data_IF_722915089774
#
_entry.id   IF_722915089774
#
_cell.length_a   1.000
_cell.length_b   1.000
_cell.length_c   1.000
_cell.angle_alpha   90.00
_cell.angle_beta   90.00
_cell.angle_gamma   90.00
#
_symmetry.space_group_name_H-M   'P 1'
#
loop_
_entity.id
_entity.type
_entity.pdbx_description
1 polymer ?
#
# COMPACT_ATOMS: atom_id res chain seq x y z
N UNK A 1 -52.00 37.12 47.85
CA UNK A 1 -50.21 36.64 48.48
C UNK A 1 -50.16 35.63 48.13
N UNK A 2 -49.12 35.26 47.53
CA UNK A 2 -48.65 34.14 47.02
C UNK A 2 -49.26 33.29 45.38
N UNK A 3 -48.47 32.10 44.56
CA UNK A 3 -47.15 32.63 43.92
C UNK A 3 -47.51 31.72 42.54
N UNK A 4 -47.18 32.63 41.66
CA UNK A 4 -47.33 32.14 40.31
C UNK A 4 -45.69 31.47 40.18
N UNK A 5 -46.02 29.99 40.58
CA UNK A 5 -44.34 29.20 39.97
C UNK A 5 -44.35 28.52 38.27
N UNK A 6 -43.73 30.04 37.55
CA UNK A 6 -43.57 29.17 36.38
C UNK A 6 -41.75 28.59 36.29
N UNK A 7 -42.11 27.56 36.53
CA UNK A 7 -41.26 26.58 36.17
C UNK A 7 -40.72 26.85 34.73
N UNK A 8 -39.90 27.94 34.43
CA UNK A 8 -39.17 27.56 33.04
C UNK A 8 -38.06 26.60 33.06
N UNK A 9 -38.37 25.63 32.50
CA UNK A 9 -37.81 24.58 32.16
C UNK A 9 -36.81 24.88 30.43
N UNK A 10 -35.94 25.77 31.62
CA UNK A 10 -34.91 25.66 30.60
C UNK A 10 -34.13 24.12 29.81
N UNK A 11 -34.82 23.21 28.83
CA UNK A 11 -34.42 22.32 27.58
C UNK A 11 -33.36 23.52 27.26
N UNK A 12 -32.21 23.10 27.52
CA UNK A 12 -31.20 22.92 26.96
C UNK A 12 -31.36 22.59 25.74
N UNK A 13 -31.81 22.81 24.47
CA UNK A 13 -31.77 21.70 23.24
C UNK A 13 -30.35 21.95 22.93
N UNK A 14 -29.70 20.95 23.43
CA UNK A 14 -28.56 20.39 22.76
C UNK A 14 -29.07 20.11 21.31
N UNK A 15 -28.76 21.09 20.28
CA UNK A 15 -28.79 21.19 19.14
C UNK A 15 -27.78 20.07 18.74
N UNK A 16 -28.18 18.97 18.42
CA UNK A 16 -27.98 17.28 18.30
C UNK A 16 -26.88 17.94 17.30
N UNK A 17 -25.80 17.96 17.05
CA UNK A 17 -25.21 18.12 15.91
C UNK A 17 -25.10 17.01 14.96
N UNK A 18 -25.81 16.49 13.85
CA UNK A 18 -26.50 16.08 12.80
C UNK A 18 -25.23 15.74 11.56
N UNK A 19 -24.79 14.80 11.46
CA UNK A 19 -23.82 14.27 10.37
C UNK A 19 -24.62 14.58 9.23
N UNK A 20 -24.44 14.94 8.12
CA UNK A 20 -24.16 15.83 7.38
C UNK A 20 -23.47 15.40 5.90
N UNK A 21 -24.42 15.89 5.09
CA UNK A 21 -23.49 15.57 3.29
C UNK A 21 -23.70 16.72 2.79
N UNK A 22 -22.46 17.62 2.51
CA UNK A 22 -22.74 18.74 1.55
C UNK A 22 -22.03 18.34 0.12
N UNK A 23 -22.31 18.76 -0.62
CA UNK A 23 -22.25 17.95 -2.18
C UNK A 23 -21.44 19.65 -2.83
N UNK A 24 -20.17 19.33 -3.02
CA UNK A 24 -19.36 20.23 -4.18
C UNK A 24 -19.59 19.93 -5.35
N UNK A 25 -19.66 18.84 -5.87
CA UNK A 25 -20.46 18.89 -7.46
C UNK A 25 -21.07 17.17 -7.42
N UNK A 26 -22.51 17.83 -7.39
CA UNK A 26 -23.72 16.49 -8.00
C UNK A 26 -22.79 15.44 -8.74
N UNK A 27 -22.89 14.33 -8.02
CA UNK A 27 -22.13 12.70 -8.57
C UNK A 27 -21.03 12.82 -8.67
N UNK A 28 -20.41 13.98 -8.35
CA UNK A 28 -18.71 13.06 -8.19
C UNK A 28 -18.30 13.33 -7.42
N UNK A 29 -18.45 14.75 -6.00
CA UNK A 29 -17.54 14.88 -5.24
C UNK A 29 -18.73 15.56 -3.97
N UNK A 30 -18.60 14.72 -2.91
CA UNK A 30 -19.14 15.53 -1.71
C UNK A 30 -18.32 15.65 -0.35
N UNK A 31 -18.47 16.00 0.50
CA UNK A 31 -18.00 16.31 1.66
C UNK A 31 -19.07 15.44 2.90
N UNK A 32 -18.65 14.80 3.46
CA UNK A 32 -19.21 14.04 4.47
C UNK A 32 -18.57 14.63 5.90
N UNK A 33 -19.82 14.99 6.63
CA UNK A 33 -19.24 15.42 8.05
C UNK A 33 -20.05 14.23 9.04
N UNK A 34 -19.18 13.69 9.69
CA UNK A 34 -19.45 12.44 10.16
C UNK A 34 -18.94 12.93 11.52
N UNK A 35 -20.28 12.78 12.60
CA UNK A 35 -19.93 13.03 14.00
C UNK A 35 -19.22 11.98 14.97
N UNK A 36 -18.17 12.97 15.55
CA UNK A 36 -17.35 11.29 16.55
C UNK A 36 -17.87 11.56 18.25
N UNK A 37 -19.49 11.13 18.55
CA UNK A 37 -19.72 11.16 19.78
C UNK A 37 -18.88 10.54 20.49
N UNK A 38 -18.50 11.02 21.80
CA UNK A 38 -17.67 10.66 22.86
C UNK A 38 -15.98 11.09 23.07
N UNK A 39 -15.88 11.50 21.55
CA UNK A 39 -14.45 11.65 21.24
C UNK A 39 -14.52 13.68 21.06
N UNK A 40 -13.50 14.45 22.16
CA UNK A 40 -13.40 15.69 22.79
C UNK A 40 -12.85 16.45 20.83
N UNK A 41 -13.13 17.68 20.65
CA UNK A 41 -12.60 18.34 19.69
C UNK A 41 -11.12 18.46 20.01
N UNK A 42 -10.45 18.87 19.89
CA UNK A 42 -8.47 19.05 19.70
C UNK A 42 -8.75 20.52 18.58
N UNK A 43 -7.91 21.27 19.46
CA UNK A 43 -7.62 22.42 18.85
C UNK A 43 -5.91 22.82 19.01
N UNK A 44 -5.25 23.65 18.26
CA UNK A 44 -4.16 24.14 18.02
C UNK A 44 -3.91 25.23 18.69
N UNK A 45 -2.47 25.32 19.39
CA UNK A 45 -2.00 26.69 19.69
C UNK A 45 -1.65 26.86 18.62
N UNK A 46 -2.07 28.26 17.64
CA UNK A 46 -1.56 28.45 16.28
C UNK A 46 -0.18 29.57 16.78
N UNK A 47 -0.37 29.50 18.31
CA UNK A 47 0.67 31.02 18.38
C UNK A 47 2.08 30.35 18.18
N UNK A 48 2.09 28.99 18.80
CA UNK A 48 3.64 29.10 19.53
C UNK A 48 3.44 27.29 18.53
N UNK A 49 2.83 26.81 18.10
CA UNK A 49 3.15 25.40 17.01
C UNK A 49 3.82 25.65 16.23
N UNK A 50 4.41 24.56 15.98
CA UNK A 50 5.22 24.80 14.84
C UNK A 50 4.34 24.26 13.64
N UNK A 51 5.26 24.88 12.12
CA UNK A 51 4.71 24.98 11.07
C UNK A 51 4.52 23.13 10.59
N UNK A 52 5.11 22.23 10.64
CA UNK A 52 4.66 21.67 10.33
C UNK A 52 4.18 20.23 11.30
N UNK A 53 3.05 19.20 10.99
CA UNK A 53 2.20 18.63 11.94
C UNK A 53 2.60 17.21 12.58
N UNK A 54 4.07 16.64 12.02
CA UNK A 54 5.05 15.96 12.99
C UNK A 54 5.51 16.38 14.01
N UNK A 55 5.64 17.71 14.03
CA UNK A 55 6.02 17.94 15.64
C UNK A 55 5.49 18.67 15.97
N UNK A 56 3.66 18.87 15.97
CA UNK A 56 2.51 19.63 16.54
C UNK A 56 1.92 18.94 18.09
N UNK A 57 1.98 17.87 18.41
CA UNK A 57 1.65 17.02 19.04
C UNK A 57 1.23 17.37 20.76
N UNK A 58 2.25 17.91 21.30
CA UNK A 58 2.64 18.75 22.48
C UNK A 58 1.54 20.64 22.43
N UNK A 59 1.11 20.73 21.50
CA UNK A 59 0.49 22.00 21.26
C UNK A 59 -1.29 21.99 20.86
N UNK A 60 -1.21 20.56 21.09
CA UNK A 60 -3.05 20.54 20.94
C UNK A 60 -3.49 20.17 21.87
N UNK A 61 -4.33 20.38 22.79
CA UNK A 61 -5.29 20.29 23.74
C UNK A 61 -6.91 19.93 23.49
N UNK A 62 -6.95 19.63 24.47
CA UNK A 62 -8.86 19.27 24.45
C UNK A 62 -9.52 20.37 24.73
N UNK A 63 -10.71 19.94 24.03
CA UNK A 63 -11.69 20.93 24.24
C UNK A 63 -13.42 20.63 24.40
N UNK A 64 -13.98 21.19 25.59
CA UNK A 64 -14.75 20.44 25.88
C UNK A 64 -16.21 20.91 25.20
N UNK A 65 -15.66 20.48 23.82
CA UNK A 65 -16.98 20.22 22.74
C UNK A 65 -16.77 19.29 22.02
N UNK A 66 -18.27 18.42 21.31
CA UNK A 66 -18.18 17.52 21.01
C UNK A 66 -17.51 18.32 19.26
N UNK A 67 -17.01 16.97 18.90
CA UNK A 67 -16.06 17.12 17.41
C UNK A 67 -17.20 15.96 15.96
N UNK A 68 -16.59 16.57 15.04
CA UNK A 68 -16.64 15.80 13.83
C UNK A 68 -15.97 15.73 12.62
N UNK A 69 -15.74 14.74 11.84
CA UNK A 69 -14.97 15.04 10.94
C UNK A 69 -15.13 14.95 9.40
N UNK A 70 -14.30 15.88 8.45
CA UNK A 70 -14.45 15.76 7.45
C UNK A 70 -14.61 14.69 6.50
N UNK A 71 -14.83 13.98 5.64
CA UNK A 71 -14.67 12.99 4.84
C UNK A 71 -14.99 13.47 4.01
N UNK A 72 -13.87 13.55 2.46
CA UNK A 72 -13.86 13.86 0.95
C UNK A 72 -14.23 12.24 0.22
N UNK A 73 -15.39 12.52 -0.76
CA UNK A 73 -15.46 11.67 -1.15
C UNK A 73 -15.17 12.47 -2.86
N UNK A 74 -14.52 11.53 -3.62
CA UNK A 74 -13.76 12.33 -4.79
C UNK A 74 -14.29 11.48 -6.25
N UNK A 75 -14.68 11.33 -7.25
CA UNK A 75 -14.36 10.59 -7.96
C UNK A 75 -12.83 10.82 -8.70
N UNK A 76 -12.10 9.89 -9.20
CA UNK A 76 -11.38 9.90 -10.04
C UNK A 76 -11.39 11.13 -11.20
N UNK A 77 -10.38 10.90 -11.46
CA UNK A 77 -10.80 12.19 -13.09
C UNK A 77 -10.78 11.43 -14.15
N UNK A 78 -10.41 9.98 -14.03
CA UNK A 78 -11.33 8.83 -15.64
C UNK A 78 -12.49 8.26 -14.62
N UNK A 79 -13.41 8.85 -13.49
CA UNK A 79 -14.25 8.37 -12.63
C UNK A 79 -14.42 6.62 -12.67
N UNK A 80 -13.04 6.33 -12.30
CA UNK A 80 -13.02 4.99 -12.96
C UNK A 80 -12.82 4.38 -10.95
N UNK A 81 -12.31 5.31 -10.27
CA UNK A 81 -12.33 5.02 -9.02
C UNK A 81 -12.83 6.00 -7.57
N UNK A 82 -13.19 5.66 -6.67
CA UNK A 82 -14.03 6.59 -5.72
C UNK A 82 -12.29 6.87 -4.68
N UNK A 83 -12.40 7.97 -4.19
CA UNK A 83 -11.19 8.60 -3.96
C UNK A 83 -11.81 8.63 -2.24
N UNK A 84 -11.27 8.60 -1.15
CA UNK A 84 -11.78 8.94 0.04
C UNK A 84 -10.23 9.78 0.73
N UNK A 85 -10.34 10.78 0.89
CA UNK A 85 -9.37 12.02 1.45
C UNK A 85 -8.84 11.32 0.45
N UNK A 86 -8.52 11.77 -0.63
CA UNK A 86 -7.73 11.48 -1.56
C UNK A 86 -7.21 10.38 -1.71
N UNK A 87 -7.44 8.85 -0.95
CA UNK A 87 -7.06 8.16 -1.18
C UNK A 87 -7.83 7.02 -1.79
N UNK A 88 -7.13 5.63 -2.89
CA UNK A 88 -8.39 5.37 -3.42
C UNK A 88 -8.87 4.20 -2.60
N UNK A 89 -10.38 4.54 -2.70
CA UNK A 89 -11.00 3.30 -1.75
C UNK A 89 -12.03 2.31 -2.20
N UNK A 90 -12.20 2.83 -3.66
CA UNK A 90 -13.32 1.91 -4.38
C UNK A 90 -12.53 1.93 -6.09
N UNK A 91 -12.01 1.15 -6.81
CA UNK A 91 -11.55 0.00 -6.02
C UNK A 91 -10.11 0.41 -5.37
N UNK A 92 -9.53 -0.10 -4.72
CA UNK A 92 -8.02 0.07 -3.94
C UNK A 92 -6.74 0.30 -4.45
N UNK A 93 -6.10 1.15 -4.85
CA UNK A 93 -5.15 1.29 -5.46
C UNK A 93 -3.94 -0.28 -5.26
N UNK A 94 -3.75 -0.71 -4.00
CA UNK A 94 -3.32 -2.01 -3.74
C UNK A 94 -4.06 -2.94 -2.53
N UNK A 95 -4.85 -3.64 -3.02
CA UNK A 95 -5.96 -4.74 -2.59
C UNK A 95 -4.85 -5.55 -1.63
N UNK A 96 -3.84 -5.12 -1.64
CA UNK A 96 -3.15 -6.07 -0.53
C UNK A 96 -2.31 -5.29 0.76
N UNK A 97 -2.74 -3.71 0.43
CA UNK A 97 -1.74 -2.76 1.26
C UNK A 97 -3.40 -1.75 1.48
N UNK A 98 -3.96 -1.92 2.63
CA UNK A 98 -5.35 -0.94 2.48
C UNK A 98 -4.90 0.57 2.87
N UNK A 99 -5.00 1.57 2.10
CA UNK A 99 -4.58 2.89 2.09
C UNK A 99 -4.96 3.45 3.86
N UNK A 100 -4.24 4.48 4.15
CA UNK A 100 -3.74 4.41 5.59
C UNK A 100 -4.95 6.29 4.70
N UNK A 101 -5.70 6.34 5.60
CA UNK A 101 -6.84 7.36 5.19
C UNK A 101 -6.66 8.90 7.04
N UNK A 102 -6.83 9.86 6.61
CA UNK A 102 -6.84 11.04 7.34
C UNK A 102 -7.65 11.68 7.20
N UNK A 103 -7.85 12.45 8.72
CA UNK A 103 -9.28 12.94 8.19
C UNK A 103 -9.43 14.60 9.47
N UNK A 104 -9.77 15.87 8.58
CA UNK A 104 -9.64 17.02 9.38
C UNK A 104 -10.89 16.56 10.83
N UNK A 105 -10.68 16.86 11.60
CA UNK A 105 -11.54 17.18 13.08
C UNK A 105 -12.14 18.21 12.80
N UNK A 106 -12.87 18.57 12.82
CA UNK A 106 -13.92 20.21 13.49
C UNK A 106 -15.05 19.77 14.44
N UNK A 107 -15.33 21.53 15.00
CA UNK A 107 -16.34 21.41 15.42
C UNK A 107 -17.64 20.74 15.12
N UNK A 108 -18.43 19.62 15.85
CA UNK A 108 -19.84 18.73 15.24
C UNK A 108 -20.63 20.03 14.84
N UNK A 109 -21.08 21.15 15.41
CA UNK A 109 -21.57 22.67 14.94
C UNK A 109 -21.26 23.32 13.61
N UNK A 110 -20.47 22.36 13.23
CA UNK A 110 -19.27 23.27 11.46
C UNK A 110 -20.67 23.13 10.75
N UNK A 111 -21.42 24.28 10.11
CA UNK A 111 -22.61 24.35 8.97
C UNK A 111 -21.89 23.81 7.81
N UNK A 112 -22.81 23.53 7.17
CA UNK A 112 -22.40 23.17 5.62
C UNK A 112 -21.43 24.71 4.59
N UNK A 113 -22.73 25.57 4.87
CA UNK A 113 -21.70 26.94 4.45
C UNK A 113 -20.78 27.02 4.77
N UNK A 114 -20.07 26.69 6.30
CA UNK A 114 -18.17 26.54 6.60
C UNK A 114 -17.82 25.46 6.02
N UNK A 115 -18.40 24.34 5.93
CA UNK A 115 -17.41 23.19 4.83
C UNK A 115 -17.27 23.74 3.48
N UNK A 116 -18.51 23.67 3.23
CA UNK A 116 -18.19 24.63 1.35
C UNK A 116 -16.81 25.14 1.89
N UNK A 117 -17.00 26.52 2.28
CA UNK A 117 -15.51 27.62 1.87
C UNK A 117 -14.26 26.95 2.35
N UNK A 118 -14.50 25.79 3.46
CA UNK A 118 -13.08 24.73 3.77
C UNK A 118 -12.66 24.63 2.57
N UNK A 119 -13.54 23.85 1.48
CA UNK A 119 -13.43 23.26 0.45
C UNK A 119 -12.97 23.92 -0.63
N UNK A 120 -13.70 25.48 -1.03
CA UNK A 120 -13.31 26.19 -1.70
C UNK A 120 -12.10 26.62 -1.69
N UNK A 121 -11.74 27.14 -0.14
CA UNK A 121 -9.83 27.19 0.02
C UNK A 121 -9.28 26.54 0.06
N UNK A 122 -9.54 25.38 -0.69
CA UNK A 122 -8.74 23.90 -0.73
C UNK A 122 -7.99 23.54 0.14
N UNK A 123 -8.71 23.76 1.28
CA UNK A 123 -7.63 23.27 2.73
C UNK A 123 -8.28 21.56 3.06
N UNK A 124 -8.83 20.96 2.16
CA UNK A 124 -9.09 19.77 2.20
C UNK A 124 -8.23 19.39 1.16
N UNK A 125 -7.14 19.85 0.42
CA UNK A 125 -6.52 19.35 -0.70
C UNK A 125 -5.33 18.75 0.13
N UNK A 126 -4.49 17.63 -0.77
CA UNK A 126 -3.31 17.24 -0.52
C UNK A 126 -2.40 17.75 0.15
N UNK A 127 -2.29 19.16 -0.74
CA UNK A 127 -0.87 20.54 -0.51
C UNK A 127 -1.13 21.04 1.10
N UNK A 128 -2.20 20.49 1.57
CA UNK A 128 -1.92 21.02 3.48
C UNK A 128 -1.96 20.07 4.09
N UNK A 129 -2.06 19.60 3.88
CA UNK A 129 -1.87 17.57 4.80
C UNK A 129 -0.97 17.56 5.81
N UNK A 130 0.42 18.24 5.61
CA UNK A 130 1.17 18.64 6.34
C UNK A 130 1.64 19.77 6.78
N UNK A 131 0.70 20.44 6.79
CA UNK A 131 0.34 21.48 7.19
C UNK A 131 -0.32 21.92 8.33
N UNK A 132 0.59 22.67 9.59
CA UNK A 132 -0.56 22.82 11.13
C UNK A 132 -1.81 23.65 11.20
N UNK A 133 -3.17 23.03 10.76
CA UNK A 133 -4.04 24.15 10.60
C UNK A 133 -4.67 24.13 12.32
N UNK A 134 -5.84 24.68 12.78
CA UNK A 134 -5.93 25.23 13.61
C UNK A 134 -6.91 23.90 14.71
N UNK A 135 -7.41 23.14 13.62
CA UNK A 135 -7.66 21.67 13.72
C UNK A 135 -7.06 20.33 13.50
N UNK A 136 -7.26 19.68 14.09
CA UNK A 136 -6.34 17.94 14.04
C UNK A 136 -6.70 17.60 13.11
N UNK A 137 -5.40 16.78 12.07
CA UNK A 137 -5.61 15.91 11.52
C UNK A 137 -5.29 14.36 11.77
N UNK A 138 -5.96 13.91 11.47
CA UNK A 138 -6.43 12.53 12.62
C UNK A 138 -6.22 11.38 11.19
N UNK A 139 -5.72 10.49 11.65
CA UNK A 139 -5.26 8.88 11.24
C UNK A 139 -6.78 7.76 11.72
N UNK A 140 -7.15 7.33 10.31
CA UNK A 140 -8.60 6.99 10.97
C UNK A 140 -8.26 5.38 10.65
N UNK A 141 -8.93 4.08 12.15
CA UNK A 141 -9.08 3.07 11.77
C UNK A 141 -10.57 2.94 11.16
N UNK A 142 -10.41 2.21 10.08
CA UNK A 142 -11.93 1.96 9.65
C UNK A 142 -12.39 0.39 9.39
N UNK A 143 -13.76 0.09 8.98
CA UNK A 143 -14.21 -1.22 8.44
C UNK A 143 -14.62 -0.89 7.29
N UNK A 144 -13.78 -1.14 6.18
CA UNK A 144 -14.35 -1.01 4.72
C UNK A 144 -14.66 -2.43 4.66
N UNK A 145 -16.49 -2.58 4.24
CA UNK A 145 -16.99 -3.54 3.27
C UNK A 145 -17.45 -3.18 1.89
N UNK A 146 -17.29 -3.51 0.83
CA UNK A 146 -17.65 -3.52 -0.78
C UNK A 146 -18.52 -4.35 -0.93
N UNK A 147 -19.92 -4.20 -1.40
CA UNK A 147 -20.66 -5.25 -2.66
C UNK A 147 -20.04 -4.57 -4.10
N UNK A 148 -20.26 -5.96 -4.73
CA UNK A 148 -20.08 -5.63 -6.42
C UNK A 148 -18.69 -5.10 -6.51
N UNK A 149 -17.72 -5.27 -5.64
CA UNK A 149 -16.07 -4.96 -5.86
C UNK A 149 -16.04 -5.41 -7.16
N UNK A 150 -15.36 -4.28 -8.06
CA UNK A 150 -14.84 -4.12 -9.75
C UNK A 150 -13.40 -4.94 -9.75
N UNK A 151 -12.80 -5.27 -8.57
CA UNK A 151 -11.55 -6.08 -8.64
C UNK A 151 -11.70 -7.80 -8.40
N UNK A 152 -13.05 -7.73 -7.40
CA UNK A 152 -13.71 -9.09 -7.40
C UNK A 152 -14.39 -10.21 -7.88
N UNK A 153 -14.60 -9.69 -9.62
CA UNK A 153 -15.28 -10.65 -10.42
C UNK A 153 -15.67 -9.64 -11.48
N UNK A 154 -16.18 -10.44 -12.83
CA UNK A 154 -17.10 -9.95 -13.53
C UNK A 154 -18.80 -9.89 -12.87
N UNK A 155 -19.12 -8.46 -12.54
CA UNK A 155 -20.40 -8.17 -12.32
C UNK A 155 -21.21 -7.95 -13.19
N UNK A 156 -22.35 -8.44 -13.87
CA UNK A 156 -23.32 -7.92 -14.77
C UNK A 156 -24.41 -7.15 -14.08
N UNK A 157 -24.75 -5.58 -14.51
CA UNK A 157 -25.12 -4.82 -13.93
C UNK A 157 -24.78 -4.29 -12.49
N UNK A 158 -23.54 -3.87 -12.37
CA UNK A 158 -22.90 -3.89 -11.07
C UNK A 158 -22.81 -2.41 -10.44
N UNK A 159 -23.35 -2.44 -9.28
CA UNK A 159 -23.61 -1.09 -8.98
C UNK A 159 -22.52 -0.79 -7.52
N UNK A 160 -21.69 -0.90 -7.37
CA UNK A 160 -20.62 -1.13 -6.61
C UNK A 160 -20.70 0.05 -5.16
N UNK A 161 -21.08 -0.81 -4.08
CA UNK A 161 -21.46 -0.16 -2.99
C UNK A 161 -20.55 -0.45 -1.69
N UNK A 162 -20.13 0.42 -1.47
CA UNK A 162 -19.11 1.09 -0.15
C UNK A 162 -19.85 1.16 1.02
N UNK A 163 -19.88 0.19 2.11
CA UNK A 163 -19.93 0.57 3.28
C UNK A 163 -18.32 1.05 4.26
N UNK A 164 -18.21 2.00 4.94
CA UNK A 164 -17.19 2.39 5.82
C UNK A 164 -17.71 2.89 6.62
N UNK A 165 -17.37 2.55 7.66
CA UNK A 165 -17.31 2.99 9.58
C UNK A 165 -15.80 3.43 10.19
N UNK A 166 -15.74 4.50 10.74
CA UNK A 166 -15.16 4.92 11.66
C UNK A 166 -14.90 3.89 12.56
N UNK A 167 -14.16 3.27 12.90
CA UNK A 167 -13.79 2.21 14.10
C UNK A 167 -12.52 3.30 15.61
N UNK A 168 -11.86 3.82 15.13
CA UNK A 168 -11.02 4.31 15.80
C UNK A 168 -10.07 5.69 15.73
N UNK A 169 -10.08 6.63 15.94
CA UNK A 169 -9.38 8.04 15.81
C UNK A 169 -7.76 7.73 16.47
N UNK A 170 -6.83 8.17 15.44
CA UNK A 170 -5.69 8.70 16.01
C UNK A 170 -4.60 9.77 15.39
N UNK A 171 -4.36 10.21 16.41
CA UNK A 171 -3.25 11.39 16.90
C UNK A 171 -1.76 10.80 17.31
N UNK A 172 -0.59 10.91 16.34
CA UNK A 172 0.45 10.32 16.53
C UNK A 172 0.60 9.33 17.37
N UNK A 173 0.91 9.51 18.51
CA UNK A 173 1.31 8.19 19.58
C UNK A 173 0.01 7.68 20.20
N UNK A 174 -1.33 8.43 19.95
CA UNK A 174 -2.48 7.77 20.74
C UNK A 174 -3.70 7.83 19.33
N UNK A 175 -4.04 5.73 19.66
CA UNK A 175 -5.13 5.36 19.35
C UNK A 175 -6.03 5.25 20.68
N UNK A 176 -7.42 6.07 20.33
CA UNK A 176 -8.85 5.58 20.82
C UNK A 176 -9.89 5.08 20.21
N UNK A 177 -10.37 4.38 20.74
CA UNK A 177 -11.36 3.66 20.17
C UNK A 177 -12.72 4.47 20.30
N UNK A 178 -13.97 4.61 18.73
CA UNK A 178 -15.14 5.22 19.57
C UNK A 178 -16.19 3.89 19.94
N UNK A 179 -16.95 4.40 20.36
CA UNK A 179 -18.17 3.84 20.57
C UNK A 179 -18.93 3.20 19.70
N UNK A 180 -18.98 2.24 19.71
CA UNK A 180 -19.41 0.88 18.68
C UNK A 180 -20.83 0.87 18.44
N UNK A 181 -21.68 1.62 19.55
CA UNK A 181 -23.39 1.90 19.58
C UNK A 181 -23.24 3.32 18.53
N UNK A 182 -22.57 4.35 18.88
CA UNK A 182 -23.03 5.65 18.47
C UNK A 182 -22.01 6.10 17.25
N UNK A 183 -21.63 4.53 16.80
CA UNK A 183 -21.15 5.37 15.22
C UNK A 183 -22.10 4.93 14.55
N UNK A 184 -21.99 5.43 12.95
CA UNK A 184 -22.68 5.76 12.01
C UNK A 184 -22.31 4.98 10.55
N UNK A 185 -22.75 4.24 9.93
CA UNK A 185 -21.87 4.15 8.60
C UNK A 185 -21.99 4.94 7.35
N UNK A 186 -21.30 5.35 6.87
CA UNK A 186 -21.04 5.70 5.41
C UNK A 186 -21.55 5.05 4.38
N UNK A 187 -22.66 5.10 3.59
CA UNK A 187 -22.90 4.37 2.38
C UNK A 187 -22.38 5.11 1.01
N UNK A 188 -21.76 4.08 0.28
CA UNK A 188 -21.61 5.27 -0.76
C UNK A 188 -21.85 4.04 -2.00
N UNK A 189 -23.02 4.82 -2.83
CA UNK A 189 -23.51 3.92 -4.14
C UNK A 189 -23.20 4.36 -4.74
N UNK A 190 -22.01 3.77 -5.97
CA UNK A 190 -21.82 3.96 -7.28
C UNK A 190 -22.68 3.26 -8.58
N UNK A 191 -23.33 4.30 -9.54
CA UNK A 191 -23.65 3.78 -10.72
C UNK A 191 -22.55 3.77 -11.89
N UNK A 192 -22.78 2.68 -12.74
CA UNK A 192 -21.74 2.71 -13.61
C UNK A 192 -22.82 4.03 -14.78
N UNK A 193 -21.67 4.18 -15.54
CA UNK A 193 -22.19 5.02 -16.75
C UNK A 193 -22.07 4.61 -18.25
N UNK A 194 -21.00 4.46 -18.54
CA UNK A 194 -20.47 3.68 -20.01
C UNK A 194 -20.07 1.94 -20.00
N UNK A 195 -20.16 1.36 -19.35
CA UNK A 195 -19.54 -0.15 -18.83
C UNK A 195 -21.16 -0.51 -18.87
N UNK A 196 -20.78 -2.41 -19.20
CA UNK A 196 -21.57 -3.59 -19.43
C UNK A 196 -21.66 -4.33 -18.21
N UNK A 197 -20.33 -4.21 -17.59
CA UNK A 197 -19.51 -5.14 -16.93
C UNK A 197 -18.47 -4.63 -15.87
N UNK A 198 -18.16 -5.16 -14.50
CA UNK A 198 -17.31 -4.12 -14.32
C UNK A 198 -15.64 -4.99 -14.43
N UNK A 199 -15.48 -5.66 -15.38
CA UNK A 199 -14.21 -6.14 -16.19
C UNK A 199 -14.16 -5.09 -17.25
N UNK A 200 -15.07 -4.19 -17.65
CA UNK A 200 -14.88 -3.36 -18.93
C UNK A 200 -13.96 -2.60 -18.66
N UNK A 201 -12.87 -2.48 -20.04
CA UNK A 201 -11.77 -1.13 -19.96
C UNK A 201 -12.86 0.33 -19.69
N UNK A 202 -13.63 0.30 -20.88
CA UNK A 202 -14.57 1.73 -21.30
C UNK A 202 -15.31 1.90 -19.61
N UNK A 203 -15.51 1.07 -18.26
CA UNK A 203 -15.95 1.52 -17.43
C UNK A 203 -16.01 2.70 -17.05
N UNK A 204 -17.04 3.57 -16.43
CA UNK A 204 -16.92 4.88 -15.45
C UNK A 204 -18.00 4.89 -14.48
N UNK A 205 -17.77 5.35 -13.34
CA UNK A 205 -19.02 5.56 -12.49
C UNK A 205 -19.13 6.82 -11.82
N UNK A 206 -20.33 7.20 -11.18
CA UNK A 206 -20.58 8.33 -10.98
C UNK A 206 -21.17 8.09 -9.26
N UNK A 207 -21.42 8.82 -8.50
CA UNK A 207 -21.53 8.70 -7.30
C UNK A 207 -23.12 9.35 -7.28
N UNK A 208 -23.95 8.38 -7.30
CA UNK A 208 -25.33 7.76 -7.03
C UNK A 208 -26.13 8.21 -5.62
N UNK A 209 -25.30 7.55 -4.96
CA UNK A 209 -25.86 7.91 -3.77
C UNK A 209 -24.98 8.22 -2.11
N UNK A 210 -25.27 9.07 -1.37
CA UNK A 210 -24.78 8.71 -0.36
C UNK A 210 -25.80 8.70 0.89
N UNK A 211 -24.98 8.00 1.62
CA UNK A 211 -26.36 7.65 2.78
C UNK A 211 -25.54 7.60 4.01
N UNK A 212 -25.87 8.04 5.15
CA UNK A 212 -25.55 7.50 6.44
C UNK A 212 -26.86 6.96 7.63
N UNK A 213 -25.89 5.80 8.03
CA UNK A 213 -26.63 5.18 8.39
C UNK A 213 -26.00 4.72 10.04
N UNK A 214 -27.07 4.16 10.86
CA UNK A 214 -26.65 3.53 12.21
C UNK A 214 -26.30 2.03 11.69
N UNK A 215 -25.33 1.70 12.62
CA UNK A 215 -24.81 0.17 12.26
C UNK A 215 -25.88 -0.60 11.70
N UNK A 216 -26.38 -0.94 12.72
CA UNK A 216 -27.96 -1.70 12.51
C UNK A 216 -28.33 -1.70 10.95
N UNK A 217 -28.76 -1.16 10.56
CA UNK A 217 -29.44 -0.49 8.99
C UNK A 217 -28.35 -0.35 8.02
N UNK A 218 -27.37 -0.11 8.38
CA UNK A 218 -26.03 -0.17 7.50
C UNK A 218 -25.40 -1.61 6.87
N UNK A 219 -25.40 -2.02 7.80
CA UNK A 219 -24.98 -3.86 7.51
C UNK A 219 -26.07 -5.21 7.73
N UNK A 220 -27.40 -4.38 7.61
CA UNK A 220 -28.50 -5.36 7.46
C UNK A 220 -28.42 -6.88 7.27
N UNK A 221 -27.47 -6.63 5.99
CA UNK A 221 -27.46 -8.04 5.21
C UNK A 221 -25.77 -8.52 5.08
N UNK A 222 -25.17 -8.13 6.24
CA UNK A 222 -24.12 -8.40 6.36
C UNK A 222 -23.39 -8.75 7.81
N UNK A 223 -22.17 -9.34 7.71
CA UNK A 223 -21.72 -9.38 9.48
C UNK A 223 -20.96 -7.59 10.14
N UNK A 224 -21.69 -7.68 11.04
CA UNK A 224 -20.63 -6.27 11.78
C UNK A 224 -20.24 -6.49 12.61
N UNK A 225 -19.04 -6.38 13.09
CA UNK A 225 -19.04 -6.57 14.64
C UNK A 225 -18.75 -5.32 15.40
N UNK A 226 -19.72 -5.51 16.91
CA UNK A 226 -19.60 -4.61 17.67
C UNK A 226 -18.19 -4.15 18.16
N UNK A 227 -17.45 -4.92 18.37
CA UNK A 227 -15.79 -5.07 19.08
C UNK A 227 -14.80 -5.79 17.48
N UNK A 228 -13.40 -4.89 17.95
CA UNK A 228 -12.64 -5.86 16.99
C UNK A 228 -12.77 -7.05 17.49
N UNK A 229 -13.26 -8.03 16.41
CA UNK A 229 -12.97 -9.65 16.16
C UNK A 229 -11.71 -9.88 16.37
N UNK A 230 -11.60 -10.82 17.48
CA UNK A 230 -10.01 -11.69 17.77
C UNK A 230 -9.36 -11.98 16.87
N UNK A 231 -8.66 -11.12 16.53
CA UNK A 231 -7.67 -11.44 15.41
C UNK A 231 -7.39 -12.79 15.58
N UNK A 232 -6.93 -13.82 14.55
CA UNK A 232 -6.38 -14.74 14.63
C UNK A 232 -4.78 -14.12 14.18
N UNK A 233 -3.67 -14.47 14.68
CA UNK A 233 -2.54 -13.94 14.40
C UNK A 233 -2.03 -14.83 13.46
N UNK A 234 -1.69 -13.53 12.18
CA UNK A 234 -0.89 -14.29 11.34
C UNK A 234 0.22 -14.83 11.44
N UNK A 235 0.45 -16.06 11.04
CA UNK A 235 1.34 -17.03 11.07
C UNK A 235 2.87 -16.40 10.12
N UNK A 236 3.98 -16.79 10.59
CA UNK A 236 4.71 -16.11 9.41
C UNK A 236 5.26 -17.10 8.22
N UNK A 237 4.25 -18.23 8.60
CA UNK A 237 3.94 -19.16 7.09
C UNK A 237 3.26 -18.76 5.84
N UNK A 238 2.32 -17.94 6.07
CA UNK A 238 1.18 -17.28 5.10
C UNK A 238 2.00 -15.90 4.86
N UNK A 239 1.52 -15.60 2.92
CA UNK A 239 2.14 -14.48 2.72
C UNK A 239 0.91 -13.43 3.16
N UNK A 240 -0.43 -14.19 3.17
CA UNK A 240 -1.19 -12.66 3.30
C UNK A 240 -1.98 -13.16 5.09
N UNK A 241 -2.68 -12.26 5.50
CA UNK A 241 -3.68 -12.64 6.40
C UNK A 241 -4.72 -11.83 6.52
N UNK A 242 -5.53 -12.60 5.06
CA UNK A 242 -6.72 -11.62 5.52
C UNK A 242 -7.76 -12.01 6.06
N UNK A 243 -8.49 -10.94 5.81
CA UNK A 243 -9.78 -11.13 7.25
C UNK A 243 -11.33 -12.28 7.20
N UNK A 244 -11.36 -12.85 8.04
CA UNK A 244 -12.11 -14.15 7.85
C UNK A 244 -13.49 -13.84 7.58
N UNK A 245 -14.03 -14.92 6.02
CA UNK A 245 -15.13 -14.32 5.52
C UNK A 245 -15.03 -13.62 4.42
N UNK A 246 -14.25 -13.20 4.12
CA UNK A 246 -13.72 -11.66 3.23
C UNK A 246 -13.11 -12.69 1.78
N UNK A 247 -13.75 -12.46 0.49
CA UNK A 247 -13.06 -12.64 -0.60
C UNK A 247 -12.05 -13.98 -0.46
N UNK A 248 -12.09 -14.99 -0.10
CA UNK A 248 -11.66 -15.75 0.35
C UNK A 248 -11.40 -16.72 -1.09
N UNK A 249 -12.09 -16.90 -2.00
CA UNK A 249 -12.51 -17.23 -3.14
C UNK A 249 -12.06 -16.39 -4.18
N UNK A 250 -11.92 -15.14 -4.29
CA UNK A 250 -11.72 -14.28 -4.69
C UNK A 250 -10.37 -13.22 -5.24
N UNK A 251 -9.82 -13.34 -4.25
CA UNK A 251 -8.06 -13.12 -3.77
C UNK A 251 -8.15 -11.35 -3.70
N UNK A 252 -8.99 -10.98 -3.81
CA UNK A 252 -9.02 -9.10 -3.39
C UNK A 252 -10.11 -8.64 -3.28
N UNK A 253 -10.12 -7.46 -2.30
CA UNK A 253 -8.85 -7.05 -1.33
C UNK A 253 -9.35 -7.85 -0.02
N UNK A 254 -7.53 -8.61 0.44
CA UNK A 254 -7.69 -9.26 1.38
C UNK A 254 -7.84 -8.77 2.77
N UNK A 255 -7.89 -7.08 3.18
CA UNK A 255 -8.53 -6.24 4.40
C UNK A 255 -9.70 -6.04 4.23
N UNK A 256 -10.33 -5.60 5.22
CA UNK A 256 -11.83 -5.58 5.32
C UNK A 256 -11.37 -4.33 6.63
N UNK A 257 -10.77 -4.95 8.01
CA UNK A 257 -10.46 -4.08 8.83
C UNK A 257 -9.32 -3.38 8.86
N UNK A 258 -9.02 -2.25 8.93
CA UNK A 258 -7.69 -0.84 9.27
C UNK A 258 -7.96 -0.87 10.45
N UNK A 259 -6.95 -1.23 11.16
CA UNK A 259 -6.53 -0.87 12.60
C UNK A 259 -5.05 -0.66 12.68
N UNK A 260 -4.80 0.77 12.38
CA UNK A 260 -3.13 1.60 12.70
C UNK A 260 -1.84 0.47 13.62
N UNK A 261 -2.51 0.26 14.39
CA UNK A 261 -1.53 -0.41 15.31
C UNK A 261 -1.20 -2.26 14.72
N UNK A 262 -1.72 -2.65 13.95
CA UNK A 262 -1.75 -3.87 13.42
C UNK A 262 -1.13 -3.87 11.87
N UNK A 263 -1.33 -2.41 11.50
CA UNK A 263 -0.83 -2.24 9.84
C UNK A 263 0.62 -1.37 9.85
N UNK A 264 1.96 -1.76 8.98
CA UNK A 264 2.49 -0.85 8.52
C UNK A 264 2.58 -0.63 7.09
N UNK A 265 4.00 -0.22 6.83
CA UNK A 265 4.21 0.46 5.58
C UNK A 265 4.15 -0.75 4.31
N UNK A 266 4.34 -1.82 5.53
CA UNK A 266 4.73 -3.01 4.28
C UNK A 266 3.46 -4.42 4.62
N UNK A 267 2.82 -4.10 5.01
CA UNK A 267 1.25 -4.73 5.50
C UNK A 267 1.04 -5.11 6.74
N UNK A 268 -0.09 -6.74 6.91
CA UNK A 268 -0.76 -6.48 8.41
C UNK A 268 0.70 -6.99 9.10
N UNK A 269 1.05 -6.36 10.56
CA UNK A 269 2.27 -7.24 10.97
C UNK A 269 2.10 -8.51 11.51
N UNK A 270 2.92 -9.72 10.74
CA UNK A 270 3.30 -11.42 11.38
C UNK A 270 2.74 -11.54 10.00
N UNK A 271 2.20 -11.00 9.25
CA UNK A 271 2.14 -11.91 7.84
C UNK A 271 4.28 -11.60 7.07
N UNK A 272 4.46 -13.30 5.95
CA UNK A 272 5.39 -13.36 5.92
C UNK A 272 5.87 -12.24 4.76
N UNK A 273 4.88 -11.48 4.47
CA UNK A 273 5.27 -9.91 3.45
C UNK A 273 5.69 -9.40 4.34
N UNK A 274 5.42 -8.95 5.25
CA UNK A 274 5.60 -7.70 6.42
C UNK A 274 7.15 -8.40 6.72
N UNK A 275 7.22 -9.49 7.15
CA UNK A 275 9.14 -9.59 7.34
C UNK A 275 9.82 -9.92 6.39
N UNK A 276 9.76 -10.17 4.94
CA UNK A 276 10.07 -9.93 4.19
C UNK A 276 10.55 -8.50 3.83
N UNK A 277 9.76 -7.61 3.77
CA UNK A 277 10.07 -6.33 3.34
C UNK A 277 10.57 -5.89 4.20
N UNK A 278 10.27 -5.91 5.84
CA UNK A 278 11.50 -5.46 6.54
C UNK A 278 12.51 -5.70 6.72
N UNK A 279 13.35 -6.72 6.82
CA UNK A 279 14.17 -7.87 5.80
C UNK A 279 15.10 -7.06 4.52
N UNK A 280 14.00 -6.82 3.63
CA UNK A 280 14.77 -5.92 2.57
C UNK A 280 15.29 -4.87 2.95
N UNK A 281 14.34 -3.97 3.24
CA UNK A 281 14.36 -2.70 3.75
C UNK A 281 16.06 -2.30 4.84
N UNK A 282 15.63 -3.57 5.18
CA UNK A 282 16.71 -3.44 6.36
C UNK A 282 18.01 -3.96 5.41
N UNK A 283 18.67 -4.66 4.55
CA UNK A 283 19.26 -5.33 3.72
C UNK A 283 19.69 -4.18 2.85
N UNK A 284 18.80 -3.41 2.26
CA UNK A 284 19.26 -1.82 1.57
C UNK A 284 19.79 -0.64 2.41
N UNK A 285 19.09 -0.56 3.53
CA UNK A 285 19.97 0.04 4.60
C UNK A 285 21.21 0.04 4.59
N UNK A 286 21.54 -1.30 4.94
CA UNK A 286 23.23 -1.60 4.92
C UNK A 286 24.07 -2.22 3.43
N UNK A 287 23.08 -1.88 2.74
CA UNK A 287 23.64 -2.03 0.92
C UNK A 287 24.10 -0.19 0.90
N UNK A 288 23.16 0.83 1.18
CA UNK A 288 23.26 1.96 1.49
C UNK A 288 24.36 2.81 2.30
N UNK A 289 24.56 1.97 3.31
CA UNK A 289 25.56 2.66 4.44
C UNK A 289 26.76 1.96 3.91
N UNK A 290 27.12 0.70 3.99
CA UNK A 290 28.34 -0.35 3.85
C UNK A 290 28.46 -0.66 2.18
N UNK A 291 27.72 -0.47 1.59
CA UNK A 291 27.68 -0.96 0.07
C UNK A 291 28.69 -0.45 -0.67
N UNK A 292 29.53 1.21 -0.38
CA UNK A 292 30.43 1.86 -1.05
C UNK A 292 31.79 1.40 -0.64
N UNK A 293 31.63 0.88 1.07
CA UNK A 293 32.74 0.44 1.47
C UNK A 293 33.45 -1.34 1.16
N UNK A 294 32.20 -1.96 1.51
CA UNK A 294 32.21 -3.40 0.70
C UNK A 294 32.83 -3.09 -1.00
N UNK A 295 31.76 -2.76 -1.50
CA UNK A 295 32.75 -2.54 -3.19
C UNK A 295 33.96 -1.98 -3.29
N UNK A 296 34.48 -1.44 -2.26
CA UNK A 296 36.05 -0.56 -2.35
C UNK A 296 36.58 -1.65 -1.98
N UNK A 297 36.07 -2.52 -0.63
CA UNK A 297 37.35 -3.21 -0.31
C UNK A 297 36.94 -4.92 -0.85
N UNK A 298 35.88 -5.49 -1.63
CA UNK A 298 35.92 -6.50 -2.73
C UNK A 298 36.90 -5.29 -4.10
N UNK A 299 37.00 -4.33 -4.48
CA UNK A 299 37.79 -4.02 -5.39
C UNK A 299 38.63 -4.18 -5.34
N UNK A 300 39.48 -3.56 -4.14
CA UNK A 300 41.29 -3.52 -3.29
C UNK A 300 41.40 -5.45 -3.51
N UNK A 301 40.58 -6.54 -2.62
CA UNK A 301 41.01 -7.62 -2.63
C UNK A 301 40.91 -8.40 -4.07
N UNK A 302 40.11 -8.28 -4.70
CA UNK A 302 39.67 -9.14 -6.01
C UNK A 302 40.08 -8.49 -7.69
N UNK A 303 40.10 -6.97 -7.30
CA UNK A 303 41.16 -6.00 -8.40
C UNK A 303 42.26 -6.68 -8.67
N UNK A 304 43.49 -6.61 -7.92
CA UNK A 304 44.67 -7.45 -8.05
C UNK A 304 44.88 -8.45 -9.03
N UNK A 305 43.82 -9.63 -8.18
CA UNK A 305 43.47 -10.91 -8.72
C UNK A 305 42.98 -10.75 -10.41
N UNK A 306 42.47 -9.94 -10.15
CA UNK A 306 41.90 -10.25 -11.57
C UNK A 306 42.57 -9.62 -12.76
N UNK A 307 43.06 -8.36 -12.09
CA UNK A 307 44.89 -7.86 -13.00
C UNK A 307 45.55 -8.71 -13.10
N UNK A 308 46.17 -10.04 -12.05
CA UNK A 308 46.90 -10.85 -13.00
C UNK A 308 46.58 -11.50 -13.24
N UNK A 309 45.64 -12.26 -13.08
CA UNK A 309 44.64 -13.06 -14.33
C UNK A 309 44.74 -12.82 -15.81
N UNK A 310 44.19 -11.41 -15.95
CA UNK A 310 44.08 -10.43 -17.40
C UNK A 310 45.61 -10.18 -17.67
N UNK A 311 46.49 -10.16 -17.02
CA UNK A 311 48.32 -10.11 -16.98
C UNK A 311 48.63 -11.12 -17.79
N UNK A 312 48.16 -12.39 -17.11
CA UNK A 312 48.66 -13.83 -16.76
C UNK A 312 48.13 -14.40 -18.86
N UNK A 313 46.72 -14.01 -18.86
CA UNK A 313 46.04 -14.49 -20.37
C UNK A 313 46.67 -13.10 -21.58
N UNK A 314 46.68 -12.24 -20.86
CA UNK A 314 47.30 -11.31 -22.30
C UNK A 314 49.18 -12.02 -22.75
N UNK A 315 49.86 -12.19 -21.32
CA UNK A 315 50.85 -13.13 -21.71
C UNK A 315 51.27 -14.07 -22.29
N UNK A 316 50.03 -14.92 -22.35
CA UNK A 316 49.91 -16.03 -22.43
C UNK A 316 50.14 -16.09 -24.07
N UNK A 317 48.93 -15.68 -24.83
CA UNK A 317 48.47 -15.11 -25.96
C UNK A 317 49.72 -14.31 -26.99
N UNK A 318 50.30 -13.49 -25.99
CA UNK A 318 51.28 -12.73 -26.89
C UNK A 318 52.60 -13.94 -26.71
N UNK A 319 52.88 -14.95 -26.13
CA UNK A 319 53.72 -15.69 -26.09
C UNK A 319 53.33 -16.60 -27.01
N UNK A 320 52.29 -16.87 -27.34
CA UNK A 320 51.60 -17.86 -28.19
C UNK A 320 51.50 -17.45 -29.91
N UNK A 321 51.60 -16.11 -29.74
CA UNK A 321 51.94 -15.54 -31.25
C UNK A 321 52.77 -15.37 -31.95
N UNK A 322 54.20 -14.96 -30.31
CA UNK A 322 55.36 -14.91 -30.80
C UNK A 322 56.15 -16.26 -31.36
N UNK A 323 55.19 -17.42 -30.38
CA UNK A 323 55.93 -18.62 -30.62
C UNK A 323 55.25 -19.23 -32.04
N UNK A 324 54.80 -18.62 -32.75
CA UNK A 324 53.76 -19.09 -33.51
C UNK A 324 54.41 -18.28 -35.05
N UNK A 325 54.80 -17.09 -34.86
CA UNK A 325 55.19 -16.61 -35.58
C UNK A 325 57.12 -16.90 -35.65
N UNK A 326 57.91 -17.35 -34.73
CA UNK A 326 59.50 -18.08 -34.82
C UNK A 326 58.98 -19.25 -35.33
N UNK A 327 57.94 -20.11 -35.48
CA UNK A 327 57.70 -21.26 -35.90
C UNK A 327 57.52 -20.53 -37.47
N UNK A 328 56.49 -20.13 -37.83
CA UNK A 328 56.68 -19.40 -39.06
C UNK A 328 58.01 -18.85 -39.97
N UNK A 329 58.95 -18.46 -39.33
CA UNK A 329 59.98 -18.09 -39.89
C UNK A 329 60.62 -19.18 -39.97
N UNK A 330 60.74 -20.12 -38.81
CA UNK A 330 61.81 -21.26 -38.83
C UNK A 330 61.09 -22.01 -39.88
N UNK A 331 59.50 -22.67 -40.15
CA UNK A 331 59.55 -22.99 -41.43
C UNK A 331 59.79 -22.29 -42.80
N UNK A 332 60.03 -20.97 -42.84
CA UNK A 332 60.01 -20.33 -43.95
C UNK A 332 61.91 -20.21 -43.86
N UNK A 333 62.55 -20.75 -43.27
CA UNK A 333 63.79 -20.91 -43.16
C UNK A 333 64.33 -22.39 -43.80
N UNK A 334 63.67 -23.32 -43.60
CA UNK A 334 64.01 -24.76 -43.52
C UNK A 334 63.43 -25.29 -45.32
N UNK A 335 62.07 -24.21 -45.74
CA UNK A 335 61.82 -24.43 -47.36
C UNK A 335 63.26 -23.42 -48.37
N UNK A 336 64.10 -22.96 -47.66
CA UNK A 336 64.95 -22.52 -48.38
C UNK A 336 66.24 -23.16 -48.58
N UNK A 337 66.82 -24.67 -48.08
CA UNK A 337 68.10 -25.13 -48.02
C UNK A 337 67.77 -26.51 -48.46
N UNK A 338 66.61 -27.33 -48.66
CA UNK A 338 66.62 -28.46 -49.31
C UNK A 338 65.50 -28.57 -50.27
N UNK A 339 66.18 -28.37 -51.04
CA UNK A 339 65.13 -28.67 -52.37
C UNK A 339 65.86 -30.49 -52.92
N UNK A 340 64.91 -31.37 -52.54
CA UNK A 340 65.34 -32.49 -52.80
C UNK A 340 63.82 -33.32 -53.12
N UNK A 341 63.48 -33.81 -54.56
CA UNK A 341 62.65 -34.83 -54.72
C UNK A 341 62.61 -36.13 -53.77
N UNK A 342 61.72 -36.56 -53.49
CA UNK A 342 61.87 -37.86 -52.61
C UNK A 342 60.23 -38.91 -52.03
N UNK A 343 59.80 -39.06 -52.75
CA UNK A 343 59.00 -40.33 -52.17
C UNK A 343 58.57 -40.03 -51.41
N UNK A 344 56.69 -40.40 -51.30
CA UNK A 344 55.58 -40.70 -49.88
C UNK A 344 56.36 -42.24 -49.12
N UNK A 345 55.59 -41.71 -48.03
CA UNK A 345 54.78 -42.58 -47.46
C UNK A 345 53.51 -42.19 -46.84
N UNK A 346 52.40 -43.21 -47.14
CA UNK A 346 51.42 -42.96 -46.59
C UNK A 346 51.18 -43.19 -45.31
N UNK A 347 50.89 -42.06 -44.14
CA UNK A 347 50.59 -42.43 -43.08
C UNK A 347 49.16 -43.15 -42.94
N UNK A 348 49.20 -44.17 -42.14
CA UNK A 348 47.45 -44.99 -42.33
C UNK A 348 47.04 -44.51 -40.83
N UNK A 349 45.49 -44.25 -41.44
CA UNK A 349 44.82 -44.02 -40.08
C UNK A 349 44.99 -45.05 -39.03
N UNK A 350 45.12 -44.77 -37.68
CA UNK A 350 44.75 -45.57 -36.64
C UNK A 350 43.21 -46.26 -36.63
N UNK A 351 42.90 -47.12 -36.20
CA UNK A 351 41.92 -47.82 -36.42
C UNK A 351 40.88 -47.16 -35.21
N UNK A 352 39.62 -47.07 -34.95
CA UNK A 352 39.02 -46.11 -33.76
C UNK A 352 38.68 -47.25 -32.73
N UNK A 353 39.06 -46.55 -31.68
CA UNK A 353 39.21 -47.41 -30.06
C UNK A 353 37.61 -48.00 -30.01
N UNK A 354 37.72 -48.96 -29.42
CA UNK A 354 36.22 -50.01 -28.98
C UNK A 354 35.41 -48.93 -27.78
N UNK A 355 33.94 -49.17 -28.09
CA UNK A 355 33.14 -48.82 -27.56
C UNK A 355 33.45 -48.71 -25.59
N UNK A 356 33.40 -48.05 -24.77
CA UNK A 356 33.07 -48.19 -23.55
C UNK A 356 32.05 -48.95 -22.92
N UNK A 357 32.07 -50.17 -21.78
CA UNK A 357 31.00 -50.81 -21.56
C UNK A 357 30.11 -50.07 -21.11
N UNK A 358 28.85 -49.82 -20.90
CA UNK A 358 27.63 -49.47 -20.15
C UNK A 358 27.39 -50.07 -19.07
N UNK A 359 27.76 -49.37 -18.26
CA UNK A 359 27.60 -50.01 -16.19
C UNK A 359 26.39 -50.10 -16.27
N UNK A 360 25.64 -51.08 -16.39
CA UNK A 360 23.95 -51.06 -15.84
C UNK A 360 24.13 -51.81 -14.21
N UNK A 361 24.46 -50.72 -13.07
CA UNK A 361 23.83 -51.18 -11.63
C UNK A 361 23.18 -49.94 -11.48
N UNK A 362 22.08 -49.85 -11.53
CA UNK A 362 20.95 -49.23 -10.76
C UNK A 362 20.75 -49.86 -9.83
N UNK A 363 20.84 -49.99 -8.74
CA UNK A 363 20.66 -49.97 -7.27
C UNK A 363 19.11 -49.99 -7.11
N UNK A 364 18.53 -51.23 -7.01
CA UNK A 364 17.49 -51.37 -5.99
C UNK A 364 17.71 -50.41 -4.66
N UNK A 365 16.84 -49.65 -4.30
CA UNK A 365 17.03 -49.52 -2.72
C UNK A 365 15.24 -49.41 -2.55
N UNK A 366 14.60 -49.91 -2.00
CA UNK A 366 13.50 -49.60 -1.38
C UNK A 366 14.12 -49.98 0.13
N UNK A 367 13.58 -48.39 1.00
CA UNK A 367 13.36 -48.74 2.54
C UNK A 367 12.87 -47.03 2.44
#
# INVERSE_FOLDING_TARGET
>A
MLSTLVLASSLLGYVSASSSITWLKPSHSAIVKLDTPGYPLWLMDKAHAPILQSQSEDFYWEQNKSSALLVNLTMSPDFKTLLLNHEAILPMANGNTPPLLHAYQVPAEVTEARIRNIADYGLLNRQWEDLTMATRFLALDYDRLVWADPEAGPYSNHEPTLRFRILGLGAHSRSDALDSEQQTVLLVTLTEVNGRSSDDPDRSYRIARVELKNVEDGYAHAYAPSVEPRQDECTLRSWKCPDKGLYWTSGKPAYRFMWRSHFDNHGRIGSLRHAIFKKVHVLARFWEDAGPAMTMSFGILIGPILMVMLSLAMYRRFAKERSDRIRLSDAAFDDGIFGEEGFGEKYVDAPPLPPRPVNKDAGLVDL
#
